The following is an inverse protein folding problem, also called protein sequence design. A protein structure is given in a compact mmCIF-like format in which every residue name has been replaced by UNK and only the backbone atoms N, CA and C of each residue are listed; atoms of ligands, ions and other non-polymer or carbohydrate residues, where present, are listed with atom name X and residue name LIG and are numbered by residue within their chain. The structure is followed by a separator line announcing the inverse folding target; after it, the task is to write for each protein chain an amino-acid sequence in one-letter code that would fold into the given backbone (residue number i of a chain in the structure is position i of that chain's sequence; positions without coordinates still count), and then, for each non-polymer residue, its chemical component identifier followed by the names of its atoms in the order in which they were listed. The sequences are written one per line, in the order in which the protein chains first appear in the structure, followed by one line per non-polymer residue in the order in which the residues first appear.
data_IF_263477857043
#
_entry.id   IF_263477857043
#
_cell.length_a   1.000
_cell.length_b   1.000
_cell.length_c   1.000
_cell.angle_alpha   90.00
_cell.angle_beta   90.00
_cell.angle_gamma   90.00
#
_symmetry.space_group_name_H-M   'P 1'
#
loop_
_entity.id
_entity.type
_entity.pdbx_description
1 polymer ?
#
# COMPACT_ATOMS: atom_id res chain seq x y z
N UNK A 1 42.64 17.46 32.14
CA UNK A 1 42.49 17.51 30.76
C UNK A 1 42.58 18.87 30.45
N UNK A 2 43.06 18.82 28.91
CA UNK A 2 43.56 20.09 28.78
C UNK A 2 42.50 20.69 27.96
N UNK A 3 42.39 22.29 28.14
CA UNK A 3 41.22 22.90 27.42
C UNK A 3 41.40 23.00 26.02
N UNK A 4 42.26 22.38 24.99
CA UNK A 4 41.85 22.01 23.95
C UNK A 4 41.04 20.81 23.56
N UNK A 5 41.05 19.98 24.50
CA UNK A 5 40.52 18.68 24.23
C UNK A 5 38.87 19.07 24.58
N UNK A 6 37.91 20.10 25.00
CA UNK A 6 36.63 20.50 25.76
C UNK A 6 36.34 21.33 24.22
N UNK A 7 37.29 21.83 23.53
CA UNK A 7 36.94 22.70 22.27
C UNK A 7 36.12 21.49 21.38
N UNK A 8 36.87 20.86 20.75
CA UNK A 8 36.79 19.78 19.74
C UNK A 8 35.56 19.10 20.07
N UNK A 9 35.05 18.73 21.33
CA UNK A 9 33.68 17.69 21.90
C UNK A 9 32.72 19.22 21.98
N UNK A 10 32.88 20.27 21.70
CA UNK A 10 32.12 21.01 21.73
C UNK A 10 31.43 21.41 20.29
N UNK A 11 32.68 21.23 19.33
CA UNK A 11 32.19 21.81 18.20
C UNK A 11 31.33 20.76 17.44
N UNK A 12 31.74 19.10 18.00
CA UNK A 12 30.98 18.35 17.06
C UNK A 12 29.66 17.69 17.90
N UNK A 13 29.38 18.83 18.76
CA UNK A 13 28.05 18.57 18.93
C UNK A 13 27.11 19.72 18.31
N UNK A 14 27.25 20.92 17.95
CA UNK A 14 26.74 21.65 17.08
C UNK A 14 26.44 21.26 15.76
N UNK A 15 27.01 19.76 14.86
CA UNK A 15 27.41 19.49 13.73
C UNK A 15 25.74 18.70 13.17
N UNK A 16 25.30 17.99 14.83
CA UNK A 16 24.30 17.04 14.45
C UNK A 16 22.83 17.22 14.35
N UNK A 17 22.34 18.72 14.09
CA UNK A 17 21.08 19.20 14.22
C UNK A 17 20.61 19.43 12.94
N UNK A 18 21.67 19.54 12.17
CA UNK A 18 21.05 20.21 10.35
C UNK A 18 20.49 18.86 9.64
N UNK A 19 19.90 18.13 9.78
CA UNK A 19 19.01 17.08 8.97
C UNK A 19 18.16 16.12 9.39
N UNK A 20 17.42 16.25 10.43
CA UNK A 20 15.73 16.29 10.92
C UNK A 20 15.05 16.92 9.46
N UNK A 21 14.39 15.72 8.69
CA UNK A 21 13.34 16.14 7.98
C UNK A 21 12.09 17.14 8.98
N UNK A 22 11.89 18.00 9.24
CA UNK A 22 10.56 18.56 9.82
C UNK A 22 9.93 17.82 8.68
N UNK A 23 8.88 16.67 9.21
CA UNK A 23 7.55 16.46 9.16
C UNK A 23 6.61 17.23 9.25
N UNK A 24 6.66 17.81 8.10
CA UNK A 24 5.80 18.84 7.29
C UNK A 24 4.73 18.16 7.46
N UNK A 25 3.17 18.58 8.01
CA UNK A 25 2.39 17.42 8.44
C UNK A 25 1.58 17.98 6.37
N UNK A 26 2.30 17.02 5.38
CA UNK A 26 1.38 17.00 4.03
C UNK A 26 -0.12 16.53 4.34
N UNK A 27 -0.38 15.65 5.15
CA UNK A 27 -1.80 14.72 5.07
C UNK A 27 -2.41 15.60 5.82
N UNK A 28 -3.81 16.01 5.45
CA UNK A 28 -5.20 15.86 6.15
C UNK A 28 -5.62 14.98 7.41
N UNK A 29 -6.10 14.61 8.08
CA UNK A 29 -6.58 13.23 8.80
C UNK A 29 -8.03 13.70 8.49
N UNK A 30 -8.35 12.40 7.59
CA UNK A 30 -10.15 12.34 7.14
C UNK A 30 -10.12 11.04 8.44
N UNK A 31 -11.24 10.81 9.25
CA UNK A 31 -11.19 9.77 10.28
C UNK A 31 -12.42 9.06 9.24
N UNK A 32 -13.08 9.68 8.11
CA UNK A 32 -14.34 8.93 7.48
C UNK A 32 -13.77 7.82 6.39
N UNK A 33 -12.62 8.19 6.02
CA UNK A 33 -12.09 7.31 4.75
C UNK A 33 -11.33 5.97 4.70
N UNK A 34 -11.06 5.74 6.18
CA UNK A 34 -10.43 4.42 6.75
C UNK A 34 -11.33 3.01 6.62
N UNK A 35 -12.67 3.45 6.39
CA UNK A 35 -13.69 2.43 6.27
C UNK A 35 -13.59 2.07 4.85
N UNK A 36 -13.64 2.63 3.97
CA UNK A 36 -13.70 2.84 2.72
C UNK A 36 -12.40 1.72 1.95
N UNK A 37 -11.14 2.05 2.52
CA UNK A 37 -9.61 2.28 2.34
C UNK A 37 -9.53 0.44 2.93
N UNK A 38 -10.33 0.39 4.03
CA UNK A 38 -10.59 -1.06 4.61
C UNK A 38 -10.85 -2.20 3.75
N UNK A 39 -11.86 -1.50 3.61
CA UNK A 39 -13.42 -2.17 2.67
C UNK A 39 -12.19 -2.69 1.08
N UNK A 40 -11.96 -1.71 0.61
CA UNK A 40 -10.94 -1.52 -1.02
C UNK A 40 -9.67 -2.85 -0.50
N UNK A 41 -9.13 -2.63 0.52
CA UNK A 41 -8.16 -3.85 0.76
C UNK A 41 -8.49 -5.23 1.05
N UNK A 42 -9.62 -5.01 1.40
CA UNK A 42 -10.84 -7.05 2.29
C UNK A 42 -10.69 -7.14 -0.13
N UNK A 43 -11.23 -6.45 -0.42
CA UNK A 43 -11.62 -6.65 -1.82
C UNK A 43 -10.49 -7.20 -2.81
N UNK A 44 -9.32 -6.26 -2.07
CA UNK A 44 -7.96 -6.62 -3.43
C UNK A 44 -7.59 -8.01 -2.51
N UNK A 45 -7.16 -8.14 -1.94
CA UNK A 45 -6.93 -9.89 -1.14
C UNK A 45 -7.87 -10.82 -1.51
N UNK A 46 -9.26 -10.72 -1.40
CA UNK A 46 -9.99 -11.87 -2.30
C UNK A 46 -9.86 -11.94 -3.44
N UNK A 47 -9.21 -11.11 -4.45
CA UNK A 47 -8.72 -10.99 -5.64
C UNK A 47 -7.53 -12.11 -5.68
N UNK A 48 -6.95 -11.87 -4.49
CA UNK A 48 -5.87 -13.10 -4.48
C UNK A 48 -6.20 -14.64 -4.20
N UNK A 49 -7.30 -14.30 -3.34
CA UNK A 49 -7.74 -15.12 -3.20
C UNK A 49 -8.41 -16.48 -4.10
N UNK A 50 -9.06 -15.75 -5.11
CA UNK A 50 -10.18 -16.15 -6.29
C UNK A 50 -11.37 -16.61 -5.83
N UNK A 51 -11.71 -15.72 -4.75
CA UNK A 51 -13.44 -15.91 -4.89
C UNK A 51 -13.93 -16.42 -6.02
N UNK A 52 -15.22 -17.07 -5.35
CA UNK A 52 -16.03 -17.32 -6.58
C UNK A 52 -17.56 -17.00 -6.07
N UNK A 53 -17.98 -16.68 -6.99
CA UNK A 53 -19.90 -16.07 -6.84
C UNK A 53 -19.66 -14.24 -5.92
N UNK A 54 -19.24 -14.29 -4.83
CA UNK A 54 -19.09 -13.56 -4.02
C UNK A 54 -17.80 -13.13 -3.53
N UNK A 55 -17.72 -11.75 -3.05
CA UNK A 55 -16.10 -11.10 -2.66
C UNK A 55 -17.10 -10.27 -1.62
N UNK A 56 -16.87 -10.48 -0.03
CA UNK A 56 -17.09 -9.53 0.84
C UNK A 56 -19.05 -9.35 0.04
N UNK A 57 -19.52 -8.20 0.37
CA UNK A 57 -20.23 -7.03 -0.23
C UNK A 57 -20.45 -7.24 -1.89
N UNK A 58 -19.91 -7.52 -2.13
CA UNK A 58 -19.80 -7.49 -4.05
C UNK A 58 -20.28 -9.03 -4.59
N UNK A 59 -21.43 -9.02 -5.23
CA UNK A 59 -21.33 -10.48 -6.50
C UNK A 59 -20.78 -10.14 -7.29
N UNK A 60 -19.99 -11.21 -7.67
CA UNK A 60 -19.06 -11.45 -8.87
C UNK A 60 -19.77 -12.18 -9.69
N UNK A 61 -19.84 -10.97 -10.94
CA UNK A 61 -20.82 -11.35 -12.11
C UNK A 61 -19.17 -11.97 -13.64
N UNK A 62 -18.72 -11.83 -13.63
CA UNK A 62 -17.28 -12.03 -14.40
C UNK A 62 -15.95 -12.04 -13.96
N UNK A 63 -15.51 -13.20 -13.89
CA UNK A 63 -14.05 -13.29 -13.95
C UNK A 63 -12.86 -13.21 -15.26
N UNK A 64 -12.22 -11.78 -14.23
CA UNK A 64 -10.91 -11.75 -15.73
C UNK A 64 -10.24 -12.63 -15.18
N UNK A 65 -9.62 -13.28 -16.74
CA UNK A 65 -8.38 -14.34 -16.68
C UNK A 65 -7.72 -13.79 -17.89
N UNK A 66 -6.39 -13.35 -17.90
CA UNK A 66 -5.52 -13.62 -18.97
C UNK A 66 -4.25 -14.57 -18.44
N UNK A 67 -4.05 -15.29 -19.45
CA UNK A 67 -2.82 -16.42 -19.12
C UNK A 67 -1.77 -16.08 -19.65
N UNK A 68 -1.71 -15.22 -20.99
CA UNK A 68 -0.56 -14.87 -21.33
C UNK A 68 0.20 -13.94 -20.57
N UNK A 69 -0.58 -12.73 -19.75
CA UNK A 69 -0.25 -11.86 -18.86
C UNK A 69 -0.12 -12.17 -17.25
N UNK A 70 -0.93 -13.27 -17.16
CA UNK A 70 -1.19 -13.47 -15.69
C UNK A 70 -1.64 -12.45 -14.85
N UNK A 71 -2.92 -11.34 -15.66
CA UNK A 71 -3.68 -10.41 -15.25
C UNK A 71 -5.00 -11.36 -14.53
N UNK A 72 -5.70 -11.01 -13.37
CA UNK A 72 -6.40 -11.73 -13.12
C UNK A 72 -7.18 -10.95 -12.12
N UNK A 73 -8.23 -10.61 -12.26
CA UNK A 73 -9.50 -10.21 -11.49
C UNK A 73 -11.28 -10.39 -11.58
N UNK A 74 -11.65 -9.48 -11.01
CA UNK A 74 -13.50 -9.99 -11.18
C UNK A 74 -13.74 -8.55 -11.41
N UNK A 75 -15.43 -8.84 -11.83
CA UNK A 75 -16.07 -7.52 -11.70
C UNK A 75 -17.51 -8.04 -11.68
N UNK A 76 -18.10 -6.95 -10.29
CA UNK A 76 -18.72 -7.30 -9.67
C UNK A 76 -20.11 -5.99 -9.37
N UNK A 77 -21.02 -6.30 -8.37
CA UNK A 77 -21.68 -5.06 -7.95
C UNK A 77 -22.18 -5.47 -6.78
N UNK A 78 -22.36 -4.17 -6.16
CA UNK A 78 -22.35 -4.05 -4.46
C UNK A 78 -24.03 -3.60 -4.39
N UNK A 79 -24.77 -3.86 -4.18
CA UNK A 79 -26.44 -3.60 -3.46
C UNK A 79 -26.56 -2.83 -2.42
N UNK A 80 -25.44 -3.04 -1.63
CA UNK A 80 -25.15 -2.26 -0.42
C UNK A 80 -24.50 -0.69 -0.46
N UNK A 81 -23.80 -0.97 -1.56
CA UNK A 81 -22.96 0.62 -1.45
C UNK A 81 -23.39 0.83 -3.29
N UNK A 82 -24.43 0.66 -3.92
CA UNK A 82 -24.94 0.42 -5.08
C UNK A 82 -23.76 1.16 -6.02
N UNK A 83 -22.69 0.45 -6.13
CA UNK A 83 -21.78 0.16 -6.81
C UNK A 83 -21.40 -0.94 -7.94
N UNK A 84 -20.94 -0.83 -9.40
CA UNK A 84 -20.09 -1.14 -9.64
C UNK A 84 -18.16 -1.43 -9.09
N UNK A 85 -17.87 -2.67 -9.29
CA UNK A 85 -16.55 -2.76 -8.47
C UNK A 85 -15.96 -3.36 -9.57
N UNK A 86 -14.61 -3.34 -9.72
CA UNK A 86 -13.53 -3.49 -10.99
C UNK A 86 -12.25 -3.91 -10.05
N UNK A 87 -12.01 -5.08 -9.23
CA UNK A 87 -10.90 -5.62 -8.34
C UNK A 87 -9.46 -6.76 -9.28
N UNK A 88 -8.79 -5.98 -9.21
CA UNK A 88 -7.72 -6.52 -10.17
C UNK A 88 -6.62 -7.58 -8.96
N UNK A 89 -6.09 -8.67 -8.96
CA UNK A 89 -5.49 -8.89 -8.46
C UNK A 89 -3.72 -8.87 -8.89
N UNK A 90 -3.37 -8.55 -7.51
CA UNK A 90 -1.53 -8.13 -7.80
C UNK A 90 -0.87 -9.40 -8.39
N UNK A 91 0.64 -9.27 -8.71
CA UNK A 91 1.44 -10.12 -8.70
C UNK A 91 1.80 -11.29 -7.78
N UNK A 92 1.81 -12.22 -8.28
CA UNK A 92 1.87 -13.61 -7.31
C UNK A 92 3.19 -14.13 -7.16
N UNK A 93 4.02 -13.43 -7.70
CA UNK A 93 5.36 -13.09 -6.90
C UNK A 93 5.82 -11.93 -6.83
N UNK A 94 6.57 -11.73 -5.60
CA UNK A 94 6.69 -10.36 -5.02
C UNK A 94 7.86 -9.63 -5.98
N UNK A 95 8.54 -10.41 -6.91
CA UNK A 95 9.54 -10.04 -7.28
C UNK A 95 9.08 -9.20 -8.83
N UNK A 96 9.90 -7.86 -9.14
CA UNK A 96 9.56 -7.34 -10.28
C UNK A 96 10.14 -8.53 -11.52
N UNK A 97 9.61 -9.05 -12.78
CA UNK A 97 9.97 -9.55 -13.57
C UNK A 97 11.19 -9.64 -14.29
N UNK A 98 11.76 -8.39 -13.77
CA UNK A 98 13.08 -7.66 -14.22
C UNK A 98 14.19 -7.24 -13.22
N UNK A 99 14.43 -8.12 -12.03
CA UNK A 99 15.27 -7.93 -11.07
C UNK A 99 15.46 -9.18 -11.06
N UNK A 100 17.17 -9.77 -11.49
CA UNK A 100 17.77 -10.89 -10.80
C UNK A 100 18.06 -10.49 -9.39
N UNK A 101 17.71 -12.18 -8.96
CA UNK A 101 18.68 -12.32 -7.71
C UNK A 101 19.80 -11.64 -6.94
N UNK A 102 20.32 -10.36 -6.40
CA UNK A 102 20.99 -10.02 -5.58
C UNK A 102 20.90 -10.98 -4.34
#
# INVERSE_FOLDING_TARGET
MSLSSMKILFLALCAGVYGSPLLTDRATSDSGIFSEMQRAAELSSAAYTGCLGTAFDVTITKQINDVATDTQGFVGYSTTHGRISVVMRGSTTGKPLDRPNT
#
